data_IF_178260121278
#
_entry.id   IF_178260121278
#
_cell.length_a   1.000
_cell.length_b   1.000
_cell.length_c   1.000
_cell.angle_alpha   90.00
_cell.angle_beta   90.00
_cell.angle_gamma   90.00
#
_symmetry.space_group_name_H-M   'P 1'
#
loop_
_entity.id
_entity.type
_entity.pdbx_description
1 polymer ?
#
# COMPACT_ATOMS: atom_id res chain seq x y z
N UNK A 1 7.18 5.10 3.29
CA UNK A 1 7.06 3.48 2.72
C UNK A 1 5.69 3.23 1.92
N UNK A 2 4.58 2.65 2.27
CA UNK A 2 3.68 2.72 1.16
C UNK A 2 3.19 3.49 -0.16
N UNK A 3 2.97 4.81 0.85
CA UNK A 3 2.57 6.09 -0.16
C UNK A 3 3.74 6.31 -1.28
N UNK A 4 5.12 6.35 -1.11
CA UNK A 4 5.66 6.44 -2.06
C UNK A 4 5.99 5.24 -3.31
N UNK A 5 5.53 3.88 -2.69
CA UNK A 5 5.91 2.65 -3.70
C UNK A 5 4.96 2.72 -4.15
N UNK A 6 3.52 3.07 -3.88
CA UNK A 6 2.12 3.29 -4.41
C UNK A 6 2.52 4.15 -5.68
N UNK A 7 3.27 5.44 -5.34
CA UNK A 7 2.91 6.75 -6.09
C UNK A 7 4.05 6.62 -7.39
N UNK A 8 5.14 5.51 -7.09
CA UNK A 8 5.61 5.13 -7.94
C UNK A 8 5.18 4.52 -9.20
N UNK A 9 4.31 3.66 -8.77
CA UNK A 9 3.68 2.54 -9.51
C UNK A 9 2.97 3.05 -10.25
N UNK A 10 2.09 4.67 -10.09
CA UNK A 10 1.21 4.97 -10.91
C UNK A 10 1.99 5.78 -11.62
N UNK A 11 3.32 6.53 -11.23
CA UNK A 11 4.23 7.21 -12.13
C UNK A 11 4.66 6.77 -12.99
N UNK A 12 4.69 5.24 -12.98
CA UNK A 12 5.03 4.30 -14.43
C UNK A 12 4.13 4.27 -15.28
N UNK A 13 2.83 4.93 -15.24
CA UNK A 13 2.00 4.84 -15.78
C UNK A 13 1.83 5.41 -17.16
N UNK A 14 1.21 5.96 -18.01
CA UNK A 14 0.77 6.82 -18.94
C UNK A 14 -0.02 7.81 -18.66
N UNK A 15 -1.12 7.05 -17.70
CA UNK A 15 -2.57 8.00 -17.07
C UNK A 15 -2.24 8.13 -16.04
N UNK A 16 -2.93 9.81 -15.85
CA UNK A 16 -2.94 10.68 -14.57
C UNK A 16 -3.77 9.57 -13.82
N UNK A 17 -3.55 8.88 -12.63
CA UNK A 17 -4.58 7.96 -11.75
C UNK A 17 -5.13 8.80 -10.76
N UNK A 18 -6.69 9.20 -10.44
CA UNK A 18 -7.20 9.61 -9.24
C UNK A 18 -6.54 8.71 -8.30
N UNK A 19 -6.47 9.28 -7.08
CA UNK A 19 -6.13 8.83 -5.46
C UNK A 19 -7.21 8.61 -4.82
N UNK A 20 -7.88 7.18 -4.08
CA UNK A 20 -8.84 7.36 -3.57
C UNK A 20 -8.10 6.55 -2.44
N UNK A 21 -8.40 6.52 -0.95
CA UNK A 21 -7.78 6.31 0.09
C UNK A 21 -8.55 5.84 1.57
N UNK A 22 -9.25 4.55 1.64
CA UNK A 22 -10.10 4.00 2.69
C UNK A 22 -9.35 2.87 3.75
N UNK A 23 -9.56 3.08 4.95
CA UNK A 23 -9.36 2.35 6.27
C UNK A 23 -9.93 1.20 6.50
N UNK A 24 -9.61 0.37 6.97
CA UNK A 24 -10.23 -1.05 6.90
C UNK A 24 -10.40 -1.47 8.58
N UNK A 25 -9.62 -0.49 9.28
CA UNK A 25 -9.94 -0.67 10.86
C UNK A 25 -11.27 0.35 11.15
N UNK A 26 -11.95 0.55 10.45
CA UNK A 26 -13.36 1.20 10.61
C UNK A 26 -14.35 -0.05 9.32
N UNK A 27 -15.55 0.51 9.29
CA UNK A 27 -16.58 -0.23 8.93
C UNK A 27 -16.51 0.49 7.11
N UNK A 28 -16.01 -0.42 6.88
CA UNK A 28 -15.93 0.09 5.16
C UNK A 28 -17.74 0.90 4.80
N UNK A 29 -17.13 2.02 4.47
CA UNK A 29 -18.06 3.08 4.25
C UNK A 29 -19.03 2.41 2.48
N UNK A 30 -19.90 2.77 2.02
CA UNK A 30 -20.22 2.61 0.87
C UNK A 30 -19.85 3.10 -0.09
N UNK A 31 -18.91 4.39 0.32
CA UNK A 31 -18.26 4.80 -1.30
C UNK A 31 -16.84 3.63 -1.35
N UNK A 32 -16.56 3.23 -0.35
CA UNK A 32 -15.31 2.25 -0.77
C UNK A 32 -16.08 1.20 -2.31
N UNK A 33 -17.33 0.49 -1.48
CA UNK A 33 -17.87 -0.41 -2.62
C UNK A 33 -18.53 0.20 -3.80
N UNK A 34 -18.99 1.17 -4.05
CA UNK A 34 -18.82 1.78 -5.28
C UNK A 34 -17.88 2.98 -5.84
N UNK A 35 -16.87 2.72 -5.35
CA UNK A 35 -15.29 3.28 -6.37
C UNK A 35 -15.25 2.03 -6.62
N UNK A 36 -15.11 0.58 -6.12
CA UNK A 36 -14.25 -0.36 -6.97
C UNK A 36 -15.43 -0.67 -8.45
N UNK A 37 -16.54 -0.40 -8.08
CA UNK A 37 -17.64 -0.37 -9.60
C UNK A 37 -17.82 0.57 -10.21
N UNK A 38 -17.28 1.51 -10.47
CA UNK A 38 -17.91 2.70 -11.14
C UNK A 38 -16.73 2.93 -12.13
N UNK A 39 -17.27 2.53 -13.22
CA UNK A 39 -16.75 2.52 -14.86
C UNK A 39 -17.00 4.32 -15.13
N UNK A 40 -15.93 4.86 -14.78
CA UNK A 40 -16.08 6.36 -15.29
C UNK A 40 -15.90 6.34 -16.95
N UNK A 41 -16.49 6.00 -17.63
CA UNK A 41 -16.04 6.07 -19.50
C UNK A 41 -15.10 7.02 -19.86
N UNK A 42 -15.58 8.40 -19.49
CA UNK A 42 -14.53 9.66 -19.67
C UNK A 42 -13.81 10.03 -18.52
N UNK A 43 -13.65 9.15 -17.27
CA UNK A 43 -13.03 9.73 -16.28
C UNK A 43 -11.64 9.29 -15.85
N UNK A 44 -10.59 10.10 -14.87
CA UNK A 44 -9.41 9.86 -14.93
C UNK A 44 -9.56 8.44 -14.19
N UNK A 45 -8.65 6.92 -14.63
CA UNK A 45 -9.03 6.08 -13.69
C UNK A 45 -8.63 6.01 -12.63
N UNK A 46 -8.69 5.34 -11.81
CA UNK A 46 -8.97 5.59 -9.99
C UNK A 46 -8.19 3.87 -9.50
N UNK A 47 -6.79 4.84 -8.90
CA UNK A 47 -6.44 3.78 -7.69
C UNK A 47 -7.03 3.79 -6.41
N UNK A 48 -7.55 2.69 -6.15
CA UNK A 48 -8.09 2.55 -4.77
C UNK A 48 -7.34 2.00 -3.41
N UNK A 49 -7.03 3.03 -2.80
CA UNK A 49 -5.74 2.00 -1.52
C UNK A 49 -6.39 1.72 -0.33
N UNK A 50 -7.00 0.72 -0.06
CA UNK A 50 -7.27 0.39 1.42
C UNK A 50 -6.31 -0.44 2.41
N UNK A 51 -6.20 1.03 3.42
CA UNK A 51 -5.40 0.73 4.46
C UNK A 51 -5.88 -0.12 4.74
N UNK A 52 -4.55 -0.98 6.18
CA UNK A 52 -4.75 -1.51 7.36
C UNK A 52 -5.95 -2.99 6.96
N UNK A 53 -5.98 -3.21 5.45
CA UNK A 53 -6.37 -4.43 5.42
C UNK A 53 -6.90 -5.51 5.89
N UNK A 54 -5.68 -5.99 6.60
CA UNK A 54 -5.72 -6.82 7.84
C UNK A 54 -6.56 -7.32 8.48
N UNK A 55 -7.74 -6.39 8.66
CA UNK A 55 -8.97 -6.17 9.49
C UNK A 55 -10.07 -6.27 8.64
N UNK A 56 -9.81 -6.97 7.30
CA UNK A 56 -11.03 -7.35 6.76
C UNK A 56 -11.85 -8.27 7.42
N UNK A 57 -13.29 -8.11 7.80
CA UNK A 57 -13.78 -9.48 8.06
C UNK A 57 -14.12 -10.70 6.72
N UNK A 58 -14.35 -11.65 7.02
CA UNK A 58 -14.58 -12.48 6.41
C UNK A 58 -15.68 -12.60 5.18
N UNK A 59 -16.70 -11.78 5.43
CA UNK A 59 -17.84 -11.09 4.99
C UNK A 59 -17.21 -9.83 3.58
N UNK A 60 -16.37 -9.48 4.23
CA UNK A 60 -15.41 -8.08 3.39
C UNK A 60 -15.18 -8.83 2.23
N UNK A 61 -13.83 -10.07 2.42
CA UNK A 61 -13.62 -10.85 1.69
C UNK A 61 -14.33 -11.52 0.42
N UNK A 62 -15.81 -11.84 1.17
CA UNK A 62 -17.06 -11.99 0.11
C UNK A 62 -17.00 -11.44 -0.36
N UNK A 63 -17.70 -10.37 -0.43
CA UNK A 63 -18.05 -8.95 -1.05
C UNK A 63 -17.24 -8.55 -2.05
N UNK A 64 -15.66 -8.58 -1.76
CA UNK A 64 -14.40 -8.29 -3.12
C UNK A 64 -14.35 -9.30 -3.54
N UNK A 65 -14.59 -10.81 -3.51
CA UNK A 65 -14.40 -11.79 -4.79
C UNK A 65 -15.04 -11.60 -5.98
N UNK A 66 -16.35 -11.02 -5.76
CA UNK A 66 -16.73 -10.75 -7.26
C UNK A 66 -15.93 -9.79 -7.88
N UNK A 67 -16.00 -9.00 -7.32
CA UNK A 67 -15.77 -7.12 -7.83
C UNK A 67 -14.08 -7.55 -8.82
N UNK A 68 -13.30 -8.29 -8.00
CA UNK A 68 -11.74 -8.45 -8.05
C UNK A 68 -11.81 -9.57 -9.09
N UNK A 69 -12.53 -10.20 -9.45
CA UNK A 69 -12.53 -11.38 -10.67
C UNK A 69 -13.25 -10.72 -11.67
N UNK A 70 -13.67 -9.41 -12.10
CA UNK A 70 -14.35 -8.94 -13.34
C UNK A 70 -13.61 -8.02 -13.84
N UNK A 71 -12.38 -7.74 -12.97
CA UNK A 71 -10.82 -6.88 -13.57
C UNK A 71 -11.31 -5.48 -14.55
N UNK A 72 -11.60 -4.28 -14.21
CA UNK A 72 -11.62 -3.32 -14.38
C UNK A 72 -10.31 -2.36 -15.01
N UNK A 73 -10.36 -1.99 -15.95
CA UNK A 73 -8.95 -1.34 -16.42
C UNK A 73 -8.72 -0.17 -15.96
N UNK A 74 -10.12 0.41 -15.77
CA UNK A 74 -10.34 1.75 -15.03
C UNK A 74 -9.99 1.90 -13.16
N UNK A 75 -10.06 1.00 -12.99
CA UNK A 75 -9.85 0.36 -11.41
C UNK A 75 -8.65 0.01 -11.05
N UNK A 76 -7.72 0.48 -10.18
CA UNK A 76 -6.43 -0.08 -9.58
C UNK A 76 -6.84 -0.20 -8.21
N UNK A 77 -6.80 -1.58 -7.69
CA UNK A 77 -7.10 -1.81 -6.19
C UNK A 77 -5.45 -2.26 -5.30
N UNK A 78 -5.32 -1.68 -4.61
CA UNK A 78 -4.08 -1.63 -3.83
C UNK A 78 -4.56 -2.29 -2.12
N UNK A 79 -3.99 -3.49 -1.97
CA UNK A 79 -4.65 -4.35 -0.52
C UNK A 79 -3.06 -3.88 0.12
N UNK A 80 -3.28 -3.02 1.40
CA UNK A 80 -2.18 -2.87 2.40
C UNK A 80 -2.30 -3.12 3.71
N UNK A 81 -1.45 -4.33 3.82
CA UNK A 81 -1.23 -4.78 5.07
C UNK A 81 -0.07 -3.97 5.91
N UNK A 82 -0.86 -3.53 6.83
CA UNK A 82 0.06 -2.52 8.52
C UNK A 82 0.28 -3.23 9.57
N UNK A 83 0.68 -4.65 9.64
CA UNK A 83 1.14 -5.57 10.66
C UNK A 83 2.54 -5.15 11.02
N UNK A 84 2.94 -5.25 12.88
CA UNK A 84 4.37 -4.89 13.07
C UNK A 84 4.88 -6.07 12.21
N UNK A 85 6.65 -6.03 11.92
CA UNK A 85 7.39 -6.97 11.28
C UNK A 85 7.59 -8.29 12.66
N UNK A 86 7.25 -9.35 12.36
CA UNK A 86 8.00 -10.75 13.28
C UNK A 86 9.13 -11.41 12.56
N UNK A 87 10.45 -11.67 13.44
CA UNK A 87 11.49 -12.24 13.02
C UNK A 87 11.76 -11.99 11.58
N UNK A 88 11.38 -10.28 10.98
CA UNK A 88 11.91 -9.95 9.89
C UNK A 88 10.93 -10.03 8.41
N UNK A 89 9.92 -10.85 9.15
CA UNK A 89 8.88 -10.86 7.98
C UNK A 89 7.29 -10.23 7.97
N UNK A 90 6.42 -9.73 7.61
CA UNK A 90 5.18 -9.43 8.09
C UNK A 90 4.76 -10.44 7.78
N UNK A 91 3.67 -10.56 9.25
CA UNK A 91 2.90 -11.17 9.66
C UNK A 91 2.06 -11.48 8.65
N UNK A 92 1.42 -12.55 7.78
CA UNK A 92 0.30 -12.23 6.77
C UNK A 92 -0.98 -13.41 7.45
N UNK A 93 -2.35 -13.30 7.88
CA UNK A 93 -2.80 -14.13 8.09
C UNK A 93 -3.28 -15.27 6.93
N UNK A 94 -2.99 -16.29 7.84
CA UNK A 94 -3.37 -17.68 6.77
C UNK A 94 -4.99 -17.61 6.41
N UNK A 95 -5.86 -16.99 6.99
CA UNK A 95 -7.26 -16.69 5.86
C UNK A 95 -6.83 -15.78 4.63
N UNK A 96 -6.10 -14.46 4.99
CA UNK A 96 -5.65 -14.27 3.22
C UNK A 96 -4.73 -15.16 2.37
N UNK A 97 -3.90 -15.72 2.86
CA UNK A 97 -2.94 -16.86 2.37
C UNK A 97 -3.74 -17.72 1.09
N UNK A 98 -4.94 -18.33 1.64
CA UNK A 98 -6.06 -18.89 1.33
C UNK A 98 -6.69 -18.39 -0.30
N UNK A 99 -6.71 -16.41 -0.03
CA UNK A 99 -8.04 -16.36 -0.96
C UNK A 99 -6.76 -16.63 -2.55
N UNK A 100 -7.73 -16.83 -3.26
CA UNK A 100 -7.54 -17.33 -4.87
C UNK A 100 -6.59 -15.64 -4.95
N UNK A 101 -7.12 -14.35 -4.94
CA UNK A 101 -6.03 -13.36 -5.55
C UNK A 101 -4.97 -12.97 -4.55
N UNK A 102 -4.92 -13.69 -3.24
CA UNK A 102 -3.77 -13.86 -3.15
C UNK A 102 -2.39 -14.31 -3.88
N UNK A 103 -2.79 -15.59 -4.17
CA UNK A 103 -2.36 -16.61 -4.82
C UNK A 103 -1.71 -16.20 -6.30
N UNK A 104 -2.50 -15.22 -6.55
CA UNK A 104 -2.41 -14.58 -8.01
C UNK A 104 -1.20 -13.43 -7.89
N UNK A 105 -1.62 -12.93 -6.79
CA UNK A 105 -0.70 -11.90 -6.42
C UNK A 105 1.01 -11.97 -6.47
N UNK A 106 1.20 -13.15 -5.45
CA UNK A 106 2.30 -13.55 -5.59
C UNK A 106 3.04 -14.07 -6.42
N UNK A 107 2.16 -15.18 -7.35
CA UNK A 107 2.48 -15.67 -8.65
C UNK A 107 3.10 -14.81 -9.76
N UNK A 108 2.51 -13.40 -9.42
CA UNK A 108 2.66 -12.33 -10.29
C UNK A 108 3.97 -11.29 -9.97
N UNK A 109 4.04 -11.81 -8.67
CA UNK A 109 5.40 -10.71 -8.16
C UNK A 109 4.61 -9.15 -8.09
N UNK A 110 3.16 -9.27 -7.45
CA UNK A 110 2.84 -7.67 -7.14
C UNK A 110 2.33 -7.74 -5.63
N UNK A 111 3.33 -8.70 -4.77
CA UNK A 111 3.07 -8.33 -3.13
C UNK A 111 4.87 -7.97 -3.62
N UNK A 112 4.77 -6.51 -2.89
CA UNK A 112 5.86 -5.58 -2.20
C UNK A 112 5.69 -6.15 -0.85
N UNK A 113 6.87 -5.83 0.36
CA UNK A 113 7.04 -6.08 1.25
C UNK A 113 7.88 -4.63 2.06
N UNK A 114 7.93 -4.66 2.75
CA UNK A 114 8.73 -3.27 3.55
C UNK A 114 8.40 -3.91 4.88
N UNK A 115 9.90 -3.52 5.80
CA UNK A 115 10.16 -3.54 7.06
C UNK A 115 9.48 -2.15 7.66
N UNK A 116 9.41 -1.12 6.94
CA UNK A 116 9.12 0.70 7.58
C UNK A 116 10.70 0.86 7.67
N UNK A 117 10.32 2.09 8.38
CA UNK A 117 11.81 2.67 8.93
C UNK A 117 12.09 1.84 10.39
N UNK A 118 12.95 1.33 10.54
CA UNK A 118 13.97 0.86 11.61
C UNK A 118 15.09 1.57 11.85
N UNK A 119 15.47 1.60 13.32
CA UNK A 119 16.77 2.44 13.93
C UNK A 119 17.83 2.28 12.87
N UNK A 120 17.83 1.37 12.22
CA UNK A 120 19.19 1.07 11.52
C UNK A 120 19.05 1.25 10.08
N UNK A 121 17.95 2.26 9.53
CA UNK A 121 17.98 2.15 8.63
C UNK A 121 17.34 3.79 8.01
N UNK A 122 17.34 3.93 9.40
CA UNK A 122 16.48 5.92 9.34
C UNK A 122 17.69 6.72 8.73
N UNK A 123 19.03 6.69 9.40
CA UNK A 123 20.26 7.40 9.35
C UNK A 123 20.27 7.12 7.52
N UNK A 124 20.37 6.57 6.98
CA UNK A 124 19.75 6.25 5.26
C UNK A 124 19.40 6.64 4.82
N UNK A 125 18.13 6.63 4.79
CA UNK A 125 17.00 7.14 4.14
C UNK A 125 17.11 8.75 4.54
N UNK A 126 17.17 9.24 5.37
CA UNK A 126 17.69 10.82 5.93
C UNK A 126 18.40 11.22 4.81
N UNK A 127 19.34 10.39 5.04
CA UNK A 127 20.34 10.92 4.18
C UNK A 127 20.07 11.08 2.59
N UNK A 128 19.36 9.73 1.70
CA UNK A 128 18.65 9.71 0.73
C UNK A 128 17.65 10.96 0.26
N UNK A 129 16.49 11.19 1.40
CA UNK A 129 15.71 11.94 1.23
C UNK A 129 16.88 13.16 1.36
N UNK A 130 17.63 13.78 1.67
CA UNK A 130 18.14 14.66 1.77
C UNK A 130 18.81 15.10 -0.01
N UNK A 131 19.61 13.94 0.05
CA UNK A 131 20.04 14.07 -1.52
C UNK A 131 19.37 14.13 -2.55
N UNK A 132 18.04 13.50 -2.54
CA UNK A 132 16.77 13.95 -3.36
C UNK A 132 16.57 15.26 -3.74
N UNK A 133 16.56 16.25 -2.56
CA UNK A 133 15.50 17.41 -2.28
C UNK A 133 17.58 18.35 -2.28
N UNK A 134 18.43 18.08 -2.91
CA UNK A 134 19.61 19.13 -2.31
C UNK A 134 20.12 19.50 -1.17
N UNK A 135 19.60 18.56 -0.39
CA UNK A 135 19.56 19.09 1.37
C UNK A 135 21.31 18.45 1.79
N UNK A 136 21.88 19.07 2.22
CA UNK A 136 22.94 19.01 3.28
C UNK A 136 22.69 18.60 4.85
N UNK A 137 22.59 17.97 4.96
CA UNK A 137 22.52 17.63 6.48
C UNK A 137 23.83 17.71 6.98
N UNK A 138 24.46 18.50 8.22
CA UNK A 138 25.25 18.45 8.88
C UNK A 138 25.40 17.11 9.81
N UNK A 139 26.50 16.37 9.74
CA UNK A 139 26.97 15.43 10.39
C UNK A 139 26.39 15.45 11.88
N UNK A 140 26.24 16.61 12.85
CA UNK A 140 25.79 16.49 14.31
C UNK A 140 24.15 16.40 13.95
N UNK A 141 23.12 17.07 13.08
CA UNK A 141 22.28 16.95 13.15
C UNK A 141 21.60 15.60 13.36
N UNK A 142 22.51 14.83 12.15
CA UNK A 142 22.31 13.41 11.74
C UNK A 142 22.49 12.39 12.99
N UNK A 143 23.36 12.83 14.12
CA UNK A 143 23.65 11.80 14.87
C UNK A 143 22.39 11.72 15.75
N UNK A 144 21.42 13.04 15.87
CA UNK A 144 20.16 13.60 16.40
C UNK A 144 19.51 13.00 16.29
N UNK A 145 19.38 12.61 15.07
CA UNK A 145 18.09 12.20 14.19
C UNK A 145 17.96 10.63 14.54
N UNK A 146 18.64 9.99 15.48
CA UNK A 146 18.54 8.41 16.57
C UNK A 146 18.87 8.80 17.50
N UNK A 147 18.12 9.11 18.30
CA UNK A 147 18.73 9.36 20.26
C UNK A 147 19.41 7.94 20.45
N UNK A 148 20.82 8.27 20.66
CA UNK A 148 21.62 7.03 21.47
C UNK A 148 21.11 6.70 22.62
N UNK A 149 20.20 5.52 22.84
CA UNK A 149 19.74 4.97 24.36
C UNK A 149 21.44 4.79 25.19
#
# INVERSE_FOLDING_TARGET
MIKEYIHSLLADQQESWQVRTFWADEELPDAYWQTLTWTNLLGRPTAVILRRAEHLKAEDWKKLHPILGRFKSGIWPFFCLEKEWDRGKPPISAVLQRQAYWKVAESKGWVWRSPGLERKNIQQRVGQWAERQGICIPAEVQRVLVPSS
#
